data_IF_424621943284
#
_entry.id   IF_424621943284
#
_cell.length_a   1.000
_cell.length_b   1.000
_cell.length_c   1.000
_cell.angle_alpha   90.00
_cell.angle_beta   90.00
_cell.angle_gamma   90.00
#
_symmetry.space_group_name_H-M   'P 1'
#
loop_
_entity.id
_entity.type
_entity.pdbx_description
1 polymer ?
#
# COMPACT_ATOMS: atom_id res chain seq x y z
N UNK A 1 13.56 -8.99 -12.79
CA UNK A 1 12.64 -7.99 -13.57
C UNK A 1 11.15 -7.99 -13.84
N UNK A 2 10.39 -7.58 -13.07
CA UNK A 2 8.97 -8.03 -12.35
C UNK A 2 7.90 -6.90 -13.19
N UNK A 3 6.73 -7.06 -13.66
CA UNK A 3 5.84 -5.95 -14.09
C UNK A 3 4.47 -5.70 -12.71
N UNK A 4 4.99 -4.46 -12.41
CA UNK A 4 3.99 -4.21 -11.00
C UNK A 4 3.32 -3.24 -11.56
N UNK A 5 1.86 -3.46 -10.95
CA UNK A 5 1.00 -2.47 -11.15
C UNK A 5 0.90 -1.36 -9.84
N UNK A 6 0.73 -0.28 -9.62
CA UNK A 6 0.79 0.70 -8.22
C UNK A 6 -0.97 1.92 -8.47
N UNK A 7 -2.24 0.83 -7.81
CA UNK A 7 -3.26 1.38 -7.75
C UNK A 7 -2.69 2.76 -6.66
N UNK A 8 -3.06 3.90 -6.85
CA UNK A 8 -3.32 5.20 -6.01
C UNK A 8 -1.39 5.81 -6.54
N UNK A 9 -1.26 5.79 -7.98
CA UNK A 9 0.46 6.28 -8.37
C UNK A 9 0.17 7.73 -7.68
N UNK A 10 -0.84 8.61 -8.13
CA UNK A 10 -0.26 10.15 -7.68
C UNK A 10 -0.47 10.19 -6.43
N UNK A 11 -0.73 9.72 -5.31
CA UNK A 11 -0.24 10.07 -4.09
C UNK A 11 0.94 10.20 -3.71
N UNK A 12 1.96 10.51 -2.19
CA UNK A 12 2.97 10.61 -2.17
C UNK A 12 3.68 8.92 -1.87
N UNK A 13 2.86 7.94 -1.54
CA UNK A 13 3.44 6.79 -1.15
C UNK A 13 3.25 5.76 -2.47
N UNK A 14 2.50 5.61 -3.29
CA UNK A 14 2.62 5.94 -4.48
C UNK A 14 3.18 6.09 -5.40
N UNK A 15 3.75 7.35 -5.82
CA UNK A 15 5.15 7.67 -5.90
C UNK A 15 5.93 7.43 -5.73
N UNK A 16 6.31 7.64 -4.35
CA UNK A 16 7.54 6.72 -3.99
C UNK A 16 7.61 5.10 -4.39
N UNK A 17 6.76 4.31 -4.28
CA UNK A 17 6.93 3.09 -4.88
C UNK A 17 7.41 2.81 -6.62
N UNK A 18 6.18 4.09 -7.50
CA UNK A 18 6.86 3.94 -8.66
C UNK A 18 8.32 4.34 -9.42
N UNK A 19 8.44 4.89 -8.35
CA UNK A 19 10.07 5.87 -8.25
C UNK A 19 10.90 4.57 -8.17
N UNK A 20 11.06 3.69 -6.97
CA UNK A 20 11.54 2.74 -6.96
C UNK A 20 11.81 1.65 -7.40
N UNK A 21 10.35 1.48 -7.57
CA UNK A 21 10.27 0.31 -8.93
C UNK A 21 11.10 0.57 -10.60
N UNK A 22 10.90 1.70 -10.92
CA UNK A 22 11.73 2.18 -11.82
C UNK A 22 13.54 2.08 -12.05
N UNK A 23 13.67 2.60 -10.63
CA UNK A 23 15.03 2.72 -10.32
C UNK A 23 15.37 1.25 -10.35
N UNK A 24 14.70 0.29 -9.74
CA UNK A 24 15.47 -1.03 -9.74
C UNK A 24 15.20 -1.35 -11.46
N UNK A 25 14.94 -1.22 -12.09
CA UNK A 25 14.31 -1.82 -14.17
C UNK A 25 13.10 -2.35 -13.57
N UNK A 26 12.39 -2.13 -13.06
CA UNK A 26 11.03 -3.22 -13.16
C UNK A 26 9.97 -2.33 -14.00
N UNK A 27 8.80 -2.82 -14.60
CA UNK A 27 8.15 -1.99 -15.74
C UNK A 27 6.82 -1.83 -14.58
N UNK A 28 6.27 -0.52 -14.77
CA UNK A 28 5.27 -0.14 -14.06
C UNK A 28 3.77 0.29 -14.58
N UNK A 29 2.95 -0.08 -14.23
CA UNK A 29 1.73 0.45 -14.42
C UNK A 29 1.25 1.35 -13.70
N UNK A 30 1.04 2.75 -13.76
CA UNK A 30 0.52 3.60 -12.78
C UNK A 30 -0.70 3.63 -12.88
N UNK A 31 -1.15 3.64 -11.84
CA UNK A 31 -2.88 3.80 -11.89
C UNK A 31 -3.33 5.08 -11.02
N UNK A 32 -4.13 5.50 -11.49
CA UNK A 32 -4.73 6.84 -11.29
C UNK A 32 -6.02 7.00 -11.64
N UNK A 33 -6.92 8.02 -10.84
CA UNK A 33 -8.57 8.25 -11.19
C UNK A 33 -8.66 9.21 -12.71
N UNK A 34 -7.52 9.69 -12.63
CA UNK A 34 -7.53 10.87 -14.17
C UNK A 34 -6.11 11.25 -14.00
N UNK A 35 -5.50 10.22 -15.51
CA UNK A 35 -4.11 10.86 -16.36
C UNK A 35 -3.62 12.24 -16.20
N UNK A 36 -4.81 13.01 -16.47
CA UNK A 36 -4.61 14.36 -17.03
C UNK A 36 -3.91 15.27 -15.40
N UNK A 37 -4.76 14.60 -14.57
CA UNK A 37 -4.03 15.44 -13.62
C UNK A 37 -2.30 15.09 -12.92
N UNK A 38 -2.32 13.79 -13.32
CA UNK A 38 -0.56 13.51 -13.44
C UNK A 38 0.25 13.23 -14.37
N UNK A 39 0.33 14.57 -15.02
CA UNK A 39 1.39 14.52 -16.27
C UNK A 39 2.93 14.33 -15.69
N UNK A 40 3.16 14.18 -14.81
CA UNK A 40 4.69 13.71 -14.21
C UNK A 40 4.88 12.57 -13.86
N UNK A 41 3.79 11.79 -14.19
CA UNK A 41 3.78 10.37 -13.97
C UNK A 41 4.25 9.84 -15.38
N UNK A 42 4.10 10.67 -16.31
CA UNK A 42 4.09 9.81 -17.55
C UNK A 42 6.06 10.01 -18.05
N UNK A 43 7.08 10.38 -17.59
CA UNK A 43 8.26 10.03 -17.66
C UNK A 43 8.60 8.71 -17.37
N UNK A 44 9.40 8.36 -18.37
CA UNK A 44 9.97 6.93 -18.34
C UNK A 44 9.78 5.98 -18.83
N UNK A 45 9.77 5.02 -18.16
CA UNK A 45 9.12 3.67 -18.56
C UNK A 45 7.69 3.12 -17.99
N UNK A 46 7.39 4.28 -17.74
CA UNK A 46 6.03 4.44 -16.96
C UNK A 46 4.55 4.01 -17.56
N UNK A 47 3.63 3.26 -17.51
CA UNK A 47 2.09 3.23 -18.52
C UNK A 47 1.13 3.87 -17.60
N UNK A 48 0.66 4.97 -17.66
CA UNK A 48 0.12 5.83 -16.89
C UNK A 48 -1.50 5.15 -17.44
N UNK A 49 -2.20 4.95 -16.39
CA UNK A 49 -3.81 4.26 -17.02
C UNK A 49 -4.99 5.07 -15.63
N UNK A 50 -5.85 5.16 -16.46
CA UNK A 50 -6.93 5.39 -15.59
C UNK A 50 -7.34 3.72 -14.89
N UNK A 51 -8.05 4.15 -14.17
CA UNK A 51 -8.35 2.57 -12.95
C UNK A 51 -9.09 3.31 -11.56
N UNK A 52 -10.41 2.75 -11.22
CA UNK A 52 -10.81 2.60 -10.18
C UNK A 52 -10.50 1.56 -9.21
N UNK A 53 -9.72 1.55 -8.19
CA UNK A 53 -9.15 0.50 -7.22
C UNK A 53 -10.72 -0.28 -6.57
N UNK A 54 -11.73 0.15 -6.62
CA UNK A 54 -13.32 -0.28 -6.15
C UNK A 54 -13.92 -1.17 -6.82
N UNK A 55 -13.42 -1.08 -8.40
CA UNK A 55 -13.99 -1.83 -9.40
C UNK A 55 -12.78 -3.26 -9.49
N UNK A 56 -13.85 -4.13 -9.54
CA UNK A 56 -13.13 -5.45 -9.84
C UNK A 56 -12.86 -5.97 -10.95
N UNK A 57 -13.38 -5.33 -11.83
CA UNK A 57 -13.61 -5.44 -13.54
C UNK A 57 -12.14 -4.89 -13.32
N UNK A 58 -12.16 -3.00 -13.34
CA UNK A 58 -10.81 -2.38 -13.71
C UNK A 58 -9.58 -3.19 -13.06
N UNK A 59 -9.59 -3.34 -11.64
CA UNK A 59 -8.40 -4.41 -11.30
C UNK A 59 -8.09 -5.39 -11.85
N UNK A 60 -9.22 -6.40 -12.64
CA UNK A 60 -8.76 -7.38 -13.09
C UNK A 60 -7.81 -6.86 -15.09
N UNK A 61 -8.99 -6.11 -15.01
CA UNK A 61 -7.71 -5.62 -16.44
C UNK A 61 -6.96 -4.92 -16.48
N UNK A 62 -6.30 -4.30 -15.44
CA UNK A 62 -5.54 -3.65 -15.33
C UNK A 62 -4.29 -4.37 -14.97
N UNK A 63 -4.76 -5.30 -13.93
CA UNK A 63 -3.63 -6.21 -13.20
C UNK A 63 -3.30 -7.64 -14.11
N UNK A 64 -4.03 -7.33 -15.43
CA UNK A 64 -3.88 -8.78 -16.11
C UNK A 64 -2.37 -8.72 -16.41
N UNK A 65 -1.66 -9.98 -16.70
CA UNK A 65 -0.62 -10.14 -17.16
C UNK A 65 1.01 -9.56 -16.39
N UNK A 66 0.62 -9.00 -15.04
CA UNK A 66 1.62 -8.53 -13.90
C UNK A 66 1.61 -9.56 -13.07
N UNK A 67 2.73 -8.96 -12.18
CA UNK A 67 3.80 -10.37 -11.59
C UNK A 67 3.51 -9.70 -9.95
N UNK A 68 2.79 -8.81 -9.53
CA UNK A 68 2.64 -8.14 -8.62
C UNK A 68 2.11 -7.01 -8.18
N UNK A 69 0.69 -6.40 -7.55
CA UNK A 69 0.01 -5.28 -7.31
C UNK A 69 0.74 -4.20 -6.14
N UNK A 70 0.81 -3.23 -6.13
CA UNK A 70 0.54 -2.49 -4.89
C UNK A 70 -0.34 -1.43 -4.72
N UNK A 71 -1.05 -1.42 -3.89
CA UNK A 71 -2.14 -0.28 -3.42
C UNK A 71 -1.82 0.45 -2.00
N UNK A 72 -1.78 1.82 -3.04
CA UNK A 72 -1.85 3.12 -1.66
C UNK A 72 -2.82 3.59 -2.25
N UNK A 73 -3.46 3.93 -1.59
CA UNK A 73 -5.26 4.21 -2.26
C UNK A 73 -5.68 4.93 -1.10
N UNK A 74 -6.15 5.94 -0.95
CA UNK A 74 -7.46 6.57 -0.47
C UNK A 74 -8.31 7.29 -1.09
N UNK A 75 -9.72 7.47 -0.86
CA UNK A 75 -10.59 8.69 -1.23
C UNK A 75 -11.35 9.42 -0.19
N UNK A 76 -11.03 10.74 0.00
CA UNK A 76 -11.43 11.37 1.26
C UNK A 76 -13.23 11.71 0.91
N UNK A 77 -13.36 11.78 -0.18
CA UNK A 77 -14.95 11.78 -0.26
C UNK A 77 -15.55 10.58 -0.09
N UNK A 78 -15.28 9.70 0.37
CA UNK A 78 -16.09 7.93 0.68
C UNK A 78 -15.41 8.01 2.34
N UNK A 79 -17.01 7.92 3.33
CA UNK A 79 -16.37 7.27 4.29
C UNK A 79 -15.54 6.25 4.02
N UNK A 80 -14.37 6.23 5.55
CA UNK A 80 -13.03 5.42 5.20
C UNK A 80 -13.42 3.92 5.26
N UNK A 81 -14.50 3.11 6.08
CA UNK A 81 -15.04 1.72 6.03
C UNK A 81 -15.75 1.19 4.81
N UNK A 82 -16.37 2.31 4.09
CA UNK A 82 -16.91 1.97 3.07
C UNK A 82 -15.58 1.74 2.08
N UNK A 83 -15.14 3.08 1.47
CA UNK A 83 -13.80 3.25 0.87
C UNK A 83 -12.53 1.41 1.45
N UNK A 84 -12.37 1.61 2.38
CA UNK A 84 -11.69 0.29 2.20
C UNK A 84 -12.02 -0.83 2.33
N UNK A 85 -12.70 -0.94 2.36
CA UNK A 85 -13.27 -2.39 2.14
C UNK A 85 -13.73 -2.99 0.91
N UNK A 86 -14.66 -1.74 0.07
CA UNK A 86 -14.53 -1.63 -1.32
C UNK A 86 -13.29 -2.35 -1.83
N UNK A 87 -12.48 -1.61 -1.45
CA UNK A 87 -10.83 -1.47 -2.45
C UNK A 87 -10.14 -3.10 -2.64
N UNK A 88 -10.27 -3.00 -0.81
CA UNK A 88 -9.98 -4.32 -0.49
C UNK A 88 -10.49 -5.41 -0.99
N UNK A 89 -12.10 -5.70 -0.96
CA UNK A 89 -12.78 -7.07 -1.91
C UNK A 89 -12.39 -6.44 -3.40
N UNK A 90 -12.20 -5.89 -3.96
CA UNK A 90 -12.35 -5.49 -5.69
C UNK A 90 -10.90 -5.97 -5.85
N UNK A 91 -9.76 -6.08 -5.10
CA UNK A 91 -8.48 -6.01 -5.09
C UNK A 91 -8.16 -7.60 -5.28
N UNK A 92 -9.04 -8.02 -4.07
CA UNK A 92 -9.03 -9.69 -4.01
C UNK A 92 -9.76 -10.23 -5.63
N UNK A 93 -11.02 -9.97 -5.75
CA UNK A 93 -11.65 -10.40 -6.44
C UNK A 93 -10.97 -10.02 -7.96
N UNK A 94 -10.74 -8.93 -8.24
CA UNK A 94 -10.10 -8.66 -9.28
C UNK A 94 -8.69 -9.70 -9.87
N UNK A 95 -7.70 -9.05 -8.96
CA UNK A 95 -6.69 -10.47 -8.63
C UNK A 95 -6.70 -12.18 -9.05
N UNK A 96 -7.66 -12.45 -8.05
CA UNK A 96 -7.46 -13.48 -8.15
C UNK A 96 -7.82 -13.89 -9.60
N UNK A 97 -9.30 -12.95 -10.61
CA UNK A 97 -9.65 -12.84 -12.49
C UNK A 97 -8.19 -12.89 -12.87
N UNK A 98 -7.41 -11.97 -12.42
CA UNK A 98 -6.42 -11.54 -13.72
C UNK A 98 -5.23 -12.95 -12.99
N UNK A 99 -5.28 -13.74 -12.45
CA UNK A 99 -4.25 -14.95 -12.13
C UNK A 99 -3.00 -13.62 -11.69
N UNK A 100 -2.83 -12.80 -10.62
CA UNK A 100 -1.69 -12.02 -10.35
C UNK A 100 -1.86 -12.90 -8.55
N UNK A 101 -0.79 -12.98 -8.29
CA UNK A 101 -0.68 -13.62 -6.81
C UNK A 101 -0.53 -13.02 -6.03
N UNK A 102 0.35 -11.88 -6.16
CA UNK A 102 0.74 -10.68 -5.02
C UNK A 102 0.37 -9.82 -5.36
N UNK A 103 -0.21 -9.07 -3.33
CA UNK A 103 -0.88 -7.74 -3.08
C UNK A 103 -0.22 -7.30 -2.11
N UNK A 104 0.54 -5.98 -2.24
CA UNK A 104 1.06 -5.19 -1.15
C UNK A 104 -0.04 -4.30 -0.65
N UNK A 105 -0.64 -4.36 0.01
CA UNK A 105 -0.96 -2.75 0.79
C UNK A 105 -0.06 -2.16 1.32
N UNK A 106 -0.50 -0.08 1.69
CA UNK A 106 0.28 0.36 2.17
C UNK A 106 -1.35 0.56 3.54
N UNK A 107 -0.51 0.27 4.69
CA UNK A 107 -1.42 0.29 5.75
C UNK A 107 -1.36 1.56 6.55
N UNK A 108 -1.51 1.31 8.22
CA UNK A 108 -1.53 2.75 8.78
C UNK A 108 -1.36 2.04 10.64
N UNK A 109 -0.28 2.68 10.47
CA UNK A 109 0.40 2.88 11.90
C UNK A 109 -0.66 2.54 13.18
N UNK A 110 -1.42 3.10 13.07
CA UNK A 110 -2.80 2.89 14.26
C UNK A 110 -3.10 1.21 14.45
N UNK A 111 -3.55 0.96 13.44
CA UNK A 111 -3.89 -0.39 13.49
C UNK A 111 -2.62 -1.44 13.18
N UNK A 112 -1.66 -1.42 13.63
CA UNK A 112 -0.47 -1.63 13.73
C UNK A 112 -0.74 -2.28 15.41
N UNK A 113 0.12 -3.59 15.58
CA UNK A 113 -0.21 -3.85 17.05
C UNK A 113 1.57 -3.75 17.71
N UNK A 114 1.50 -2.79 18.38
CA UNK A 114 2.95 -1.92 19.72
C UNK A 114 3.31 -3.44 20.19
N UNK A 115 4.50 -3.53 20.76
CA UNK A 115 5.00 -4.32 21.22
C UNK A 115 4.45 -5.71 22.60
N UNK A 116 3.08 -4.85 23.12
CA UNK A 116 2.26 -5.23 23.70
C UNK A 116 1.17 -5.79 23.27
N UNK A 117 1.07 -5.97 21.65
CA UNK A 117 -0.12 -6.30 20.92
C UNK A 117 -0.87 -6.04 21.07
N UNK A 118 -1.03 -4.86 21.24
CA UNK A 118 -2.24 -3.68 21.50
C UNK A 118 -2.31 -2.94 20.36
N UNK A 119 -3.58 -2.92 19.26
CA UNK A 119 -3.46 -1.67 18.33
C UNK A 119 -2.38 -0.10 18.56
N UNK A 120 -2.19 0.22 18.23
CA UNK A 120 -1.12 1.52 18.43
C UNK A 120 -2.55 2.95 18.60
N UNK A 121 -3.57 2.34 17.91
CA UNK A 121 -4.93 3.59 18.01
C UNK A 121 -5.82 3.34 19.50
N UNK A 122 -5.35 2.40 19.80
CA UNK A 122 -5.94 1.53 21.30
C UNK A 122 -4.97 2.03 22.65
N UNK A 123 -3.94 2.36 22.71
CA UNK A 123 -2.90 3.22 23.65
C UNK A 123 -3.49 4.65 24.09
N UNK A 124 -3.31 4.07 25.80
CA UNK A 124 -2.97 5.56 26.08
C UNK A 124 -2.87 6.86 25.25
N UNK A 125 -3.61 8.01 25.23
CA UNK A 125 -2.57 9.09 24.69
C UNK A 125 -2.87 9.02 23.03
N UNK A 126 -2.98 8.02 22.52
CA UNK A 126 -3.23 8.25 21.09
C UNK A 126 -4.36 9.05 20.43
N UNK A 127 -3.68 9.67 19.91
CA UNK A 127 -4.86 10.94 19.23
C UNK A 127 -6.14 10.34 18.79
N UNK A 128 -7.47 10.44 18.84
CA UNK A 128 -8.59 9.92 18.43
C UNK A 128 -9.40 10.84 17.04
N UNK A 129 -8.90 12.41 17.40
CA UNK A 129 -9.92 12.68 16.50
C UNK A 129 -9.88 12.62 14.47
N UNK A 130 -8.95 11.16 14.71
CA UNK A 130 -8.83 10.23 13.30
C UNK A 130 -9.26 8.84 13.67
N UNK A 131 -9.89 8.78 14.42
CA UNK A 131 -10.53 7.73 14.49
C UNK A 131 -11.58 6.30 13.89
N UNK A 132 -11.84 7.25 12.86
CA UNK A 132 -13.16 6.60 12.33
C UNK A 132 -12.05 6.27 11.12
N UNK A 133 -11.19 7.13 10.49
CA UNK A 133 -10.05 6.44 9.67
C UNK A 133 -9.12 5.77 9.88
N UNK A 134 -8.78 5.40 11.02
CA UNK A 134 -8.38 3.89 11.54
C UNK A 134 -8.97 2.76 11.75
N UNK A 135 -10.32 3.15 11.84
CA UNK A 135 -11.45 1.80 12.14
C UNK A 135 -11.53 1.77 10.55
N UNK A 136 -11.77 2.70 9.64
CA UNK A 136 -11.74 1.93 8.42
C UNK A 136 -10.83 0.99 7.63
N UNK A 137 -9.63 1.41 7.95
CA UNK A 137 -8.22 0.96 7.83
C UNK A 137 -8.22 -0.69 8.25
N UNK A 138 -9.30 -0.46 9.65
CA UNK A 138 -9.34 -2.31 10.26
C UNK A 138 -10.06 -2.48 9.63
N UNK A 139 -11.02 -1.95 8.88
CA UNK A 139 -12.44 -3.33 8.17
C UNK A 139 -12.23 -3.27 6.85
N UNK A 140 -10.80 -2.81 6.45
CA UNK A 140 -9.76 -3.14 4.90
C UNK A 140 -9.08 -4.68 5.34
N UNK A 141 -8.45 -4.61 6.32
CA UNK A 141 -7.75 -5.45 7.05
C UNK A 141 -8.25 -6.84 7.17
N UNK A 142 -9.49 -6.41 7.59
CA UNK A 142 -10.32 -7.57 8.55
C UNK A 142 -11.05 -8.67 6.93
N UNK A 143 -10.97 -7.70 5.80
CA UNK A 143 -11.38 -8.19 4.76
C UNK A 143 -10.13 -9.25 4.02
N UNK A 144 -9.16 -8.48 3.80
CA UNK A 144 -7.58 -9.25 3.73
C UNK A 144 -7.38 -10.58 4.20
N UNK A 145 -7.72 -10.47 5.75
CA UNK A 145 -7.49 -11.88 6.44
C UNK A 145 -8.71 -13.01 6.37
N UNK A 146 -9.80 -12.18 6.27
CA UNK A 146 -11.02 -13.22 5.87
C UNK A 146 -10.83 -13.62 4.54
N UNK A 147 -10.05 -13.53 3.17
CA UNK A 147 -9.83 -14.07 2.38
C UNK A 147 -8.67 -14.96 1.78
N UNK A 148 -9.40 -16.07 0.95
CA UNK A 148 -8.27 -16.62 1.01
C UNK A 148 -7.07 -16.85 -0.68
N UNK A 149 -6.57 -17.74 -1.09
CA UNK A 149 -5.65 -18.16 -2.66
C UNK A 149 -4.99 -16.20 -2.54
N UNK A 150 -5.43 -15.32 -2.22
CA UNK A 150 -4.02 -14.53 -2.52
C UNK A 150 -3.32 -13.86 -1.18
N UNK A 151 -2.07 -14.19 -1.91
CA UNK A 151 -1.00 -13.63 -1.06
C UNK A 151 -0.48 -12.45 -0.89
N UNK A 152 -1.53 -11.72 0.29
CA UNK A 152 -1.36 -10.39 0.45
C UNK A 152 -0.39 -10.01 1.45
N UNK A 153 0.06 -8.85 1.99
CA UNK A 153 1.22 -8.50 2.99
C UNK A 153 0.92 -6.82 2.97
N UNK A 154 0.10 -6.20 3.52
CA UNK A 154 0.44 -4.67 4.61
C UNK A 154 1.36 -4.79 5.27
N UNK A 155 1.77 -3.11 5.24
CA UNK A 155 2.69 -2.52 4.84
C UNK A 155 2.28 -1.29 5.57
N UNK A 156 3.07 -1.06 7.26
CA UNK A 156 3.06 0.11 7.65
C UNK A 156 3.83 1.04 7.31
N UNK A 157 4.34 2.14 7.85
CA UNK A 157 5.52 2.98 8.62
C UNK A 157 4.88 2.22 10.01
N UNK A 158 5.92 1.92 11.04
CA UNK A 158 5.77 1.85 12.50
C UNK A 158 4.86 2.84 13.07
N UNK A 159 5.20 4.38 12.80
CA UNK A 159 5.13 5.44 13.31
C UNK A 159 3.97 6.24 12.62
N UNK A 160 4.90 7.13 12.10
CA UNK A 160 4.24 7.85 10.39
C UNK A 160 5.42 8.26 9.91
N UNK A 161 4.74 8.70 8.95
CA UNK A 161 5.68 9.44 7.63
C UNK A 161 6.59 10.37 8.07
N UNK A 162 8.02 10.29 7.73
CA UNK A 162 8.64 11.73 7.44
C UNK A 162 8.32 12.04 6.20
N UNK A 163 7.52 13.35 6.29
CA UNK A 163 7.22 13.73 4.68
C UNK A 163 8.49 15.03 4.47
N UNK A 164 9.56 15.41 5.35
CA UNK A 164 10.41 16.04 4.77
C UNK A 164 12.14 14.37 4.24
N UNK A 165 11.58 13.31 4.83
CA UNK A 165 12.52 12.70 4.81
C UNK A 165 12.93 12.21 3.42
N UNK A 166 14.70 11.90 3.18
CA UNK A 166 15.05 11.47 1.82
C UNK A 166 15.21 10.24 2.10
N UNK A 167 15.79 9.54 0.40
CA UNK A 167 16.28 8.13 0.76
C UNK A 167 17.59 7.97 1.46
N UNK A 168 17.36 7.07 2.37
CA UNK A 168 18.61 6.99 3.15
C UNK A 168 19.34 4.99 2.60
N UNK A 169 18.21 4.47 1.69
CA UNK A 169 18.69 3.26 1.53
C UNK A 169 18.38 2.27 2.56
N UNK A 170 17.78 2.17 3.67
CA UNK A 170 17.95 1.31 4.90
C UNK A 170 16.50 1.94 5.29
N UNK A 171 15.93 0.58 5.94
CA UNK A 171 14.95 0.21 6.82
C UNK A 171 14.78 -1.05 7.73
N UNK A 172 14.28 -0.59 8.80
CA UNK A 172 14.10 -2.01 9.36
C UNK A 172 12.34 -2.68 10.16
N UNK A 173 12.06 -4.12 10.04
CA UNK A 173 10.68 -3.85 10.80
C UNK A 173 10.76 -3.40 12.62
N UNK A 174 9.89 -3.26 12.85
CA UNK A 174 9.30 -2.68 14.42
C UNK A 174 7.66 -3.20 14.39
N UNK A 175 7.86 -3.46 15.94
CA UNK A 175 5.98 -2.27 16.17
C UNK A 175 5.58 -1.34 16.04
N UNK A 176 4.54 -1.10 16.18
CA UNK A 176 4.12 0.35 16.31
C UNK A 176 4.71 0.79 17.23
N UNK A 177 5.19 1.92 17.30
CA UNK A 177 5.75 3.31 17.84
C UNK A 177 5.28 4.11 17.23
N UNK A 178 4.50 5.63 18.17
CA UNK A 178 3.91 6.35 17.67
C UNK A 178 4.75 7.56 17.27
N UNK A 179 6.58 7.94 18.02
CA UNK A 179 7.60 8.30 17.53
C UNK A 179 8.30 7.75 16.26
N UNK A 180 8.03 6.73 16.01
CA UNK A 180 9.06 6.04 14.94
C UNK A 180 8.24 7.01 13.41
N UNK A 181 9.37 6.76 13.01
CA UNK A 181 9.18 7.98 11.36
C UNK A 181 10.04 6.98 10.40
N UNK A 182 9.49 7.23 9.41
CA UNK A 182 10.25 6.41 7.46
C UNK A 182 9.95 7.35 6.72
N UNK A 183 10.96 7.71 6.25
CA UNK A 183 10.68 8.51 4.50
C UNK A 183 9.91 7.83 3.39
N UNK A 184 8.92 7.80 2.93
CA UNK A 184 8.42 7.77 1.72
C UNK A 184 9.21 6.83 1.03
N UNK A 185 10.30 7.20 0.19
CA UNK A 185 11.61 6.65 -0.25
C UNK A 185 12.00 5.34 0.21
N UNK A 186 12.29 5.13 0.97
CA UNK A 186 12.70 3.91 2.32
C UNK A 186 11.82 2.94 2.62
N UNK A 187 10.13 3.84 2.62
CA UNK A 187 9.49 2.77 2.59
C UNK A 187 9.22 2.06 1.52
N UNK A 188 9.30 2.57 0.15
CA UNK A 188 9.12 1.82 -0.71
C UNK A 188 10.01 0.91 -1.25
N UNK A 189 11.33 1.07 -0.43
CA UNK A 189 12.36 0.13 -0.69
C UNK A 189 11.71 -1.70 0.13
N UNK A 190 11.42 -1.05 0.80
CA UNK A 190 10.14 -2.18 1.75
C UNK A 190 9.25 -3.05 1.27
N UNK A 191 8.52 -2.23 -0.04
CA UNK A 191 7.50 -2.78 -0.73
C UNK A 191 7.98 -3.47 -1.82
N UNK A 192 9.22 -2.54 -2.30
CA UNK A 192 9.87 -3.92 -3.03
C UNK A 192 10.42 -5.02 -2.96
N UNK A 193 11.08 -4.78 -1.97
CA UNK A 193 12.11 -5.80 -1.43
C UNK A 193 10.75 -7.40 -1.48
N UNK A 194 9.81 -7.06 -0.90
CA UNK A 194 8.75 -7.90 -0.43
C UNK A 194 7.85 -8.77 -2.15
N UNK A 195 8.22 -7.50 -3.16
CA UNK A 195 8.27 -8.21 -4.76
C UNK A 195 8.94 -8.87 -5.00
N UNK A 196 10.42 -8.86 -4.84
CA UNK A 196 11.64 -9.29 -5.35
C UNK A 196 11.71 -10.38 -4.76
N UNK A 197 11.73 -10.18 -3.42
CA UNK A 197 12.10 -11.69 -2.46
C UNK A 197 11.41 -11.32 -1.24
N UNK A 198 9.78 -12.18 -1.71
CA UNK A 198 9.08 -12.68 -0.01
C UNK A 198 8.81 -12.86 0.48
N UNK A 199 9.34 -12.63 1.68
CA UNK A 199 9.41 -13.10 2.96
C UNK A 199 8.59 -13.44 4.28
N UNK A 200 7.03 -12.62 3.60
CA UNK A 200 6.29 -12.17 4.70
C UNK A 200 5.09 -12.47 3.80
N UNK A 201 4.28 -13.09 4.15
CA UNK A 201 2.81 -13.47 3.90
C UNK A 201 1.52 -13.64 4.31
N UNK A 202 0.82 -13.29 4.08
CA UNK A 202 -0.86 -13.12 4.62
C UNK A 202 -0.58 -12.54 6.30
N UNK A 203 0.24 -11.31 6.43
CA UNK A 203 0.44 -10.73 7.56
C UNK A 203 0.68 -9.01 7.03
N UNK A 204 0.54 -8.32 8.61
CA UNK A 204 0.87 -6.82 8.34
C UNK A 204 2.16 -6.98 8.99
N UNK A 205 2.57 -5.62 8.59
CA UNK A 205 4.24 -5.20 9.54
C UNK A 205 4.23 -4.10 9.42
N UNK A 206 5.10 -3.43 10.40
CA UNK A 206 5.50 -2.14 10.27
C UNK A 206 6.85 -2.27 10.06
N UNK A 207 7.24 -0.77 9.26
CA UNK A 207 8.50 -0.40 9.15
C UNK A 207 8.92 1.16 10.06
N UNK A 208 10.26 1.08 9.44
CA UNK A 208 10.56 2.21 10.16
C UNK A 208 12.02 2.61 9.72
N UNK A 209 12.81 3.72 10.06
CA UNK A 209 14.43 4.10 9.75
C UNK A 209 15.09 3.10 10.28
N UNK A 210 15.97 2.45 9.65
CA UNK A 210 17.25 1.82 9.50
C UNK A 210 18.69 1.85 10.39
#
# INVERSE_FOLDING_TARGET
>A
MSRIVVFGAGGRGGRAAVEEALRRGHRVTAVVRDPGRHPDLTTGDVRVVAGDVTSADDVARIAAGHDAVISSVYDPAVAPDVFFTAAARALLTGLARAGVPRLLVVGLASVLPNADGTPLMDTPGYPQEYRSFFLGHAAGMDVLVAADGTDWLVVSPAGDFDHGGTRTGRYRTAPAEATSRISYADFAIALLDEIETPTRHRTHVGVEEG
#
